data_IF_731816550821
#
_entry.id   IF_731816550821
#
_cell.length_a   1.000
_cell.length_b   1.000
_cell.length_c   1.000
_cell.angle_alpha   90.00
_cell.angle_beta   90.00
_cell.angle_gamma   90.00
#
_symmetry.space_group_name_H-M   'P 1'
#
loop_
_entity.id
_entity.type
_entity.pdbx_description
1 polymer ?
#
# COMPACT_ATOMS: atom_id res chain seq x y z
N UNK A 1 31.37 52.15 9.06
CA UNK A 1 31.35 50.77 9.71
C UNK A 1 30.04 50.18 9.68
N UNK A 2 28.98 50.71 10.43
CA UNK A 2 27.70 50.00 10.19
C UNK A 2 27.10 49.88 9.32
N UNK A 3 27.06 50.84 8.19
CA UNK A 3 26.42 50.96 7.15
C UNK A 3 26.65 49.38 6.36
N UNK A 4 28.50 48.81 6.49
CA UNK A 4 28.74 47.57 5.60
C UNK A 4 28.60 46.58 6.32
N UNK A 5 28.30 46.69 7.67
CA UNK A 5 27.84 45.48 8.41
C UNK A 5 26.45 45.06 7.92
N UNK A 6 25.50 46.64 7.90
CA UNK A 6 24.19 46.12 7.83
C UNK A 6 23.82 45.18 6.91
N UNK A 7 25.02 45.62 5.45
CA UNK A 7 25.19 45.14 3.95
C UNK A 7 24.69 43.74 4.29
N UNK A 8 26.15 43.27 4.50
CA UNK A 8 26.60 42.23 4.66
C UNK A 8 25.47 41.21 5.56
N UNK A 9 24.99 41.75 6.59
CA UNK A 9 23.83 40.93 7.20
C UNK A 9 22.64 40.96 6.85
N UNK A 10 22.21 41.76 5.53
CA UNK A 10 21.08 41.17 4.83
C UNK A 10 21.62 40.66 3.42
N UNK A 11 22.87 40.26 3.09
CA UNK A 11 23.03 39.65 2.38
C UNK A 11 23.09 38.24 2.69
N UNK A 12 23.43 37.58 4.20
CA UNK A 12 23.86 36.49 4.96
C UNK A 12 21.90 36.44 5.34
N UNK A 13 21.27 37.35 5.26
CA UNK A 13 19.63 37.22 5.75
C UNK A 13 18.98 36.47 4.50
N UNK A 14 19.45 37.16 3.95
CA UNK A 14 18.57 36.85 2.14
C UNK A 14 19.44 35.67 1.21
N UNK A 15 20.21 34.93 1.18
CA UNK A 15 20.99 34.28 0.87
C UNK A 15 20.51 32.72 1.74
N UNK A 16 20.23 32.84 3.66
CA UNK A 16 19.77 31.79 4.15
C UNK A 16 18.40 31.66 3.38
N UNK A 17 17.35 33.34 3.52
CA UNK A 17 15.96 33.11 2.96
C UNK A 17 15.91 32.24 2.04
N UNK A 18 16.69 32.33 0.80
CA UNK A 18 16.82 31.77 -0.46
C UNK A 18 17.05 30.17 -0.46
N UNK A 19 17.79 29.97 0.16
CA UNK A 19 18.37 28.75 0.54
C UNK A 19 17.55 28.05 1.33
N UNK A 20 16.61 28.33 2.10
CA UNK A 20 15.30 27.67 3.09
C UNK A 20 14.36 27.30 2.00
N UNK A 21 13.83 28.72 1.30
CA UNK A 21 12.84 29.27 0.17
C UNK A 21 12.87 28.21 -0.86
N UNK A 22 13.83 27.51 -1.37
CA UNK A 22 14.21 26.47 -2.78
C UNK A 22 14.40 25.21 -1.72
N UNK A 23 15.47 25.00 -0.56
CA UNK A 23 15.79 23.31 0.17
C UNK A 23 14.46 22.91 0.67
N UNK A 24 13.60 23.22 1.10
CA UNK A 24 12.31 22.84 1.57
C UNK A 24 11.45 22.20 0.94
N UNK A 25 11.30 23.28 0.06
CA UNK A 25 9.91 22.20 -0.71
C UNK A 25 10.79 21.15 -1.82
N UNK A 26 11.90 21.00 -1.42
CA UNK A 26 12.84 19.77 -2.18
C UNK A 26 12.68 18.69 -1.50
N UNK A 27 12.75 19.14 0.15
CA UNK A 27 12.55 17.74 1.42
C UNK A 27 11.28 17.33 1.45
N UNK A 28 10.27 18.25 0.94
CA UNK A 28 8.53 18.02 1.27
C UNK A 28 8.48 17.16 -0.07
N UNK A 29 9.04 17.34 -1.22
CA UNK A 29 8.60 16.54 -2.38
C UNK A 29 9.51 15.40 -2.29
N UNK A 30 10.48 15.02 -1.51
CA UNK A 30 11.65 13.63 -1.15
C UNK A 30 11.01 12.80 -0.54
N UNK A 31 10.08 13.04 0.39
CA UNK A 31 8.78 11.95 1.10
C UNK A 31 8.35 11.53 -0.20
N UNK A 32 8.76 10.65 -0.74
CA UNK A 32 8.22 9.30 -1.53
C UNK A 32 7.71 8.66 -0.45
N UNK A 33 6.69 8.61 -0.40
CA UNK A 33 5.58 7.68 0.22
C UNK A 33 6.20 6.56 0.14
N UNK A 34 7.16 5.48 0.87
CA UNK A 34 7.85 4.36 0.12
C UNK A 34 6.37 3.33 0.28
N UNK A 35 5.96 3.01 -0.60
CA UNK A 35 4.70 2.59 -1.13
C UNK A 35 5.02 0.70 -0.71
N UNK A 36 4.15 0.65 0.43
CA UNK A 36 4.35 -0.69 0.91
C UNK A 36 3.88 -1.48 0.16
N UNK A 37 4.65 -1.98 -1.03
CA UNK A 37 4.15 -3.34 -2.18
C UNK A 37 4.10 -4.65 -1.36
N UNK A 38 3.31 -5.14 -1.56
CA UNK A 38 3.34 -7.08 -1.18
C UNK A 38 2.78 -7.81 -2.43
N UNK A 39 3.94 -8.78 -2.53
CA UNK A 39 3.40 -9.48 -3.51
C UNK A 39 2.07 -10.79 -2.63
N UNK A 40 1.72 -11.40 -3.80
CA UNK A 40 0.93 -12.34 -3.61
C UNK A 40 1.47 -13.34 -3.45
N UNK A 41 0.77 -14.34 -2.63
CA UNK A 41 0.93 -15.70 -2.11
C UNK A 41 -0.31 -16.36 -2.60
N UNK A 42 0.03 -17.55 -3.47
CA UNK A 42 -1.01 -18.59 -3.41
C UNK A 42 -1.17 -19.74 -2.70
N UNK A 43 -3.02 -20.08 -2.58
CA UNK A 43 -2.76 -21.24 -1.44
C UNK A 43 -2.52 -22.69 -2.20
N UNK A 44 -1.54 -23.20 -2.22
CA UNK A 44 -1.46 -24.76 -2.89
C UNK A 44 -2.06 -25.55 -2.41
N UNK A 45 -2.91 -25.73 -1.28
CA UNK A 45 -3.29 -26.75 -0.55
C UNK A 45 -5.03 -26.66 -0.92
N UNK A 46 -5.43 -25.63 -1.55
CA UNK A 46 -6.67 -25.18 -1.95
C UNK A 46 -7.73 -26.32 -2.29
N UNK A 47 -6.67 -27.14 -3.74
CA UNK A 47 -7.71 -27.57 -4.72
C UNK A 47 -7.53 -28.80 -3.62
N UNK A 48 -6.69 -29.20 -3.15
CA UNK A 48 -7.72 -30.61 -2.14
C UNK A 48 -8.66 -30.63 -1.02
N UNK A 49 -9.32 -29.27 -0.82
CA UNK A 49 -10.17 -29.12 -0.35
C UNK A 49 -11.35 -28.08 -1.25
N UNK A 50 -11.09 -28.21 -2.73
CA UNK A 50 -12.33 -27.87 -3.95
C UNK A 50 -12.44 -25.93 -3.18
N UNK A 51 -11.38 -25.75 -2.96
CA UNK A 51 -11.30 -23.82 -2.51
C UNK A 51 -10.85 -23.10 -3.78
N UNK A 52 -11.86 -22.93 -5.26
CA UNK A 52 -11.16 -22.70 -6.37
C UNK A 52 -11.75 -21.08 -6.41
N UNK A 53 -10.84 -20.34 -7.33
CA UNK A 53 -11.65 -18.87 -7.77
C UNK A 53 -12.70 -19.49 -9.18
N UNK A 54 -13.24 -18.83 -10.22
CA UNK A 54 -14.56 -19.11 -10.40
C UNK A 54 -14.19 -19.57 -12.12
N UNK A 55 -13.08 -19.48 -12.27
CA UNK A 55 -12.19 -20.28 -13.81
C UNK A 55 -11.36 -21.53 -13.26
N UNK A 56 -11.30 -22.33 -11.47
CA UNK A 56 -10.78 -22.95 -10.91
C UNK A 56 -9.09 -23.04 -10.82
N UNK A 57 -9.02 -21.90 -11.10
CA UNK A 57 -7.39 -21.07 -10.48
C UNK A 57 -7.51 -21.42 -8.96
N UNK A 58 -6.41 -21.62 -8.26
CA UNK A 58 -5.80 -21.44 -6.79
C UNK A 58 -6.39 -20.08 -6.16
N UNK A 59 -6.78 -19.82 -4.83
CA UNK A 59 -6.97 -18.24 -4.37
C UNK A 59 -5.78 -18.29 -4.07
N UNK A 60 -6.08 -16.99 -3.60
CA UNK A 60 -4.27 -15.81 -3.11
C UNK A 60 -4.50 -15.23 -2.04
N UNK A 61 -3.50 -14.88 -1.57
CA UNK A 61 -3.73 -13.66 -0.26
C UNK A 61 -2.14 -12.69 -0.64
N UNK A 62 -2.59 -11.05 -0.13
CA UNK A 62 -1.19 -10.62 0.48
C UNK A 62 -0.87 -10.27 1.63
N UNK A 63 0.46 -10.76 2.39
CA UNK A 63 0.75 -10.94 3.34
C UNK A 63 1.95 -9.73 4.04
N UNK A 64 1.64 -8.72 4.94
CA UNK A 64 2.50 -8.53 5.56
C UNK A 64 2.30 -8.44 6.63
N UNK A 65 3.62 -9.16 7.49
CA UNK A 65 4.01 -9.09 8.67
C UNK A 65 3.66 -8.15 9.61
N UNK A 66 3.16 -8.50 10.77
CA UNK A 66 3.30 -7.12 12.17
C UNK A 66 4.85 -7.66 13.06
N UNK A 67 5.04 -6.85 13.21
CA UNK A 67 6.21 -6.73 14.22
C UNK A 67 6.02 -5.72 15.90
N UNK A 68 6.92 -6.48 16.81
CA UNK A 68 6.63 -6.05 17.96
C UNK A 68 5.44 -6.28 18.70
N UNK A 69 4.84 -5.34 19.66
CA UNK A 69 3.61 -5.63 19.93
C UNK A 69 2.33 -5.84 18.95
N UNK A 70 2.40 -5.75 17.91
CA UNK A 70 1.77 -6.06 16.25
C UNK A 70 1.57 -7.23 16.16
N UNK A 71 3.01 -8.04 16.18
CA UNK A 71 2.98 -9.24 15.38
C UNK A 71 2.11 -10.95 15.77
N UNK A 72 1.40 -10.73 16.86
CA UNK A 72 0.50 -11.76 16.53
C UNK A 72 -1.13 -11.10 16.52
N UNK A 73 -1.48 -9.91 16.15
CA UNK A 73 -2.87 -9.24 16.07
C UNK A 73 -2.68 -9.06 13.72
N UNK A 74 -3.94 -9.19 14.05
CA UNK A 74 -3.99 -9.26 12.41
C UNK A 74 -5.28 -8.44 11.95
N UNK A 75 -4.78 -8.03 10.42
CA UNK A 75 -5.96 -7.11 10.16
C UNK A 75 -6.19 -8.04 8.77
N UNK A 76 -7.49 -8.81 8.69
CA UNK A 76 -7.81 -9.34 7.32
C UNK A 76 -8.95 -8.50 6.77
N UNK A 77 -8.60 -7.84 5.54
CA UNK A 77 -9.44 -7.09 4.49
C UNK A 77 -9.61 -8.00 3.78
N UNK A 78 -10.91 -8.03 2.96
CA UNK A 78 -11.54 -8.64 1.96
C UNK A 78 -11.86 -7.60 0.85
N UNK A 79 -10.84 -7.69 -0.41
CA UNK A 79 -11.56 -6.75 -1.60
C UNK A 79 -12.68 -7.02 -2.39
N UNK A 80 -13.15 -6.19 -2.39
CA UNK A 80 -14.83 -5.65 -2.75
C UNK A 80 -15.32 -5.97 -4.40
N UNK A 81 -16.55 -6.09 -4.37
CA UNK A 81 -16.85 -5.26 -5.86
C UNK A 81 -17.81 -6.19 -7.21
N UNK A 82 -18.95 -6.33 -6.36
CA UNK A 82 -20.30 -6.99 -6.93
C UNK A 82 -20.02 -8.47 -6.78
N UNK A 83 -21.26 -9.26 -7.52
CA UNK A 83 -21.33 -10.52 -7.61
C UNK A 83 -21.80 -10.91 -9.14
N UNK A 84 -21.64 -12.11 -9.08
CA UNK A 84 -22.37 -12.73 -10.56
C UNK A 84 -23.74 -13.61 -9.93
N UNK A 85 -25.17 -13.51 -10.77
CA UNK A 85 -26.21 -13.96 -10.43
C UNK A 85 -26.55 -15.08 -11.08
N UNK A 86 -25.96 -15.42 -11.76
CA UNK A 86 -26.66 -16.34 -13.07
C UNK A 86 -25.30 -17.36 -13.64
N UNK A 87 -25.47 -18.03 -13.86
CA UNK A 87 -24.24 -19.33 -14.71
C UNK A 87 -23.56 -18.62 -15.84
N UNK A 88 -24.23 -17.54 -16.79
CA UNK A 88 -23.32 -17.04 -17.81
C UNK A 88 -23.29 -15.53 -17.41
N UNK A 89 -23.60 -14.73 -16.34
CA UNK A 89 -23.01 -13.82 -15.96
C UNK A 89 -21.41 -14.57 -15.02
N UNK A 90 -21.57 -15.49 -14.56
CA UNK A 90 -20.43 -15.87 -13.57
C UNK A 90 -19.61 -16.51 -14.78
N UNK A 91 -19.98 -17.20 -16.15
CA UNK A 91 -18.88 -17.66 -16.68
C UNK A 91 -18.41 -16.37 -17.74
N UNK A 92 -18.91 -15.70 -17.72
CA UNK A 92 -18.52 -13.94 -18.36
C UNK A 92 -17.60 -13.43 -17.53
N UNK A 93 -17.91 -13.76 -16.59
CA UNK A 93 -16.71 -13.07 -14.88
C UNK A 93 -15.49 -13.95 -14.83
N UNK A 94 -15.57 -15.26 -14.84
CA UNK A 94 -14.36 -16.27 -14.43
C UNK A 94 -13.01 -16.03 -14.70
N UNK A 95 -13.00 -15.23 -16.63
CA UNK A 95 -11.46 -14.91 -16.89
C UNK A 95 -11.02 -13.79 -16.83
N UNK A 96 -11.73 -13.04 -15.90
CA UNK A 96 -11.68 -11.86 -15.46
C UNK A 96 -10.48 -11.25 -14.44
N UNK A 97 -9.76 -10.73 -13.89
CA UNK A 97 -9.46 -10.43 -12.50
C UNK A 97 -9.98 -10.98 -11.21
N UNK A 98 -11.39 -10.93 -11.64
CA UNK A 98 -12.17 -10.84 -10.09
C UNK A 98 -13.11 -12.33 -10.47
N UNK A 99 -12.14 -12.94 -11.26
CA UNK A 99 -12.63 -14.75 -11.16
C UNK A 99 -11.34 -15.66 -11.46
N UNK A 100 -10.65 -15.37 -11.50
CA UNK A 100 -9.13 -15.53 -11.89
C UNK A 100 -7.73 -15.28 -11.15
N UNK A 101 -7.21 -15.85 -10.31
CA UNK A 101 -6.03 -15.18 -10.19
C UNK A 101 -4.61 -15.22 -11.22
N UNK A 102 -5.38 -16.14 -12.64
CA UNK A 102 -4.10 -15.57 -13.22
C UNK A 102 -4.66 -14.34 -14.17
N UNK A 103 -5.31 -13.81 -13.54
CA UNK A 103 -5.40 -12.12 -14.54
C UNK A 103 -5.45 -11.21 -13.31
N UNK A 104 -4.82 -11.39 -11.92
CA UNK A 104 -4.95 -10.27 -10.99
C UNK A 104 -3.64 -9.75 -11.04
N UNK A 105 -3.57 -8.56 -10.59
CA UNK A 105 -1.91 -7.99 -10.19
C UNK A 105 -1.14 -9.28 -9.23
N UNK A 106 -0.33 -9.62 -9.42
CA UNK A 106 0.91 -9.83 -8.55
C UNK A 106 1.57 -9.30 -7.26
N UNK A 107 1.46 -8.08 -7.36
CA UNK A 107 1.49 -6.99 -6.10
C UNK A 107 0.14 -6.07 -5.58
N UNK A 108 0.13 -5.74 -4.40
CA UNK A 108 -0.42 -4.56 -4.38
C UNK A 108 0.11 -3.80 -3.28
N UNK A 109 -0.51 -2.46 -3.14
CA UNK A 109 0.13 -1.48 -2.62
C UNK A 109 -1.01 -1.55 -1.25
N UNK A 110 -0.49 -1.75 -0.36
CA UNK A 110 -1.19 -1.45 1.16
C UNK A 110 -0.80 0.22 1.55
N UNK A 111 -2.26 0.89 1.33
CA UNK A 111 -2.31 2.19 2.19
C UNK A 111 -3.42 1.91 2.89
N UNK A 112 -3.54 3.24 3.62
CA UNK A 112 -4.54 3.22 4.42
C UNK A 112 -4.67 2.33 5.97
N UNK A 113 -5.73 2.06 6.32
CA UNK A 113 -5.69 0.64 7.08
C UNK A 113 -4.60 -0.02 6.94
N UNK A 114 -4.34 -0.69 5.96
CA UNK A 114 -3.42 -1.76 5.68
C UNK A 114 -2.23 -0.88 5.60
N UNK A 115 -1.86 -0.22 5.59
CA UNK A 115 -0.53 1.11 5.97
C UNK A 115 0.62 0.72 6.86
N UNK A 116 1.72 0.28 7.02
CA UNK A 116 3.05 0.35 7.92
C UNK A 116 2.79 1.74 8.49
N UNK A 117 2.65 2.77 7.53
CA UNK A 117 3.17 4.44 8.26
C UNK A 117 2.29 5.00 9.16
N UNK A 118 2.19 4.99 10.20
CA UNK A 118 1.03 5.07 11.67
C UNK A 118 0.56 7.02 11.38
N UNK A 119 1.17 7.59 9.90
CA UNK A 119 0.46 8.85 9.98
C UNK A 119 -1.14 8.18 9.07
N UNK A 120 -0.88 7.31 8.27
CA UNK A 120 -1.64 6.69 7.34
C UNK A 120 -3.02 5.99 8.22
N UNK A 121 -2.52 4.66 9.05
CA UNK A 121 -2.64 3.64 9.85
C UNK A 121 -2.04 4.05 11.22
N UNK A 122 -2.86 4.92 11.69
CA UNK A 122 -2.21 5.88 13.90
C UNK A 122 -2.82 4.72 14.48
N UNK A 123 -3.76 3.95 14.48
CA UNK A 123 -4.49 2.89 15.22
C UNK A 123 -3.40 1.63 15.45
N UNK A 124 -2.91 1.34 14.35
CA UNK A 124 -2.27 -0.13 13.91
C UNK A 124 -1.29 -0.64 13.10
N UNK A 125 -0.29 0.31 13.19
CA UNK A 125 0.77 0.32 11.77
C UNK A 125 1.77 -0.63 12.23
N UNK A 126 1.50 -1.55 13.33
CA UNK A 126 2.70 -3.05 13.62
C UNK A 126 1.70 -4.41 13.24
N UNK A 127 0.25 -4.35 13.12
CA UNK A 127 -0.12 -5.67 12.80
C UNK A 127 0.27 -6.11 11.56
N UNK A 128 -0.01 -7.76 11.63
CA UNK A 128 0.39 -8.39 10.27
C UNK A 128 -1.40 -7.88 9.36
N UNK A 129 -0.93 -7.67 8.55
CA UNK A 129 -2.23 -6.82 7.09
C UNK A 129 -2.30 -8.12 6.38
N UNK A 130 -2.78 -8.63 6.43
CA UNK A 130 -3.62 -9.56 4.66
C UNK A 130 -4.46 -8.78 4.06
N UNK A 131 -4.58 -9.05 2.78
CA UNK A 131 -5.97 -8.78 2.41
C UNK A 131 -6.02 -10.42 0.84
N UNK A 132 -7.08 -10.67 1.46
CA UNK A 132 -7.72 -11.64 0.24
C UNK A 132 -8.09 -10.76 -0.88
N UNK A 133 -7.54 -11.14 -2.46
CA UNK A 133 -7.91 -10.51 -3.29
C UNK A 133 -9.25 -11.82 -4.09
N UNK A 134 -10.01 -10.85 -5.13
CA UNK A 134 -11.49 -11.39 -4.95
C UNK A 134 -11.30 -13.32 -6.30
#
# INVERSE_FOLDING_TARGET
MIQSFLVTMNFVVTFALLYLIMVMPWHVNSQEEQRLLVNMTLVTNARDIDALCLDGSLPAYHLHRGYGAGENNWLLQYEGGGWCNDLQSCLERAPTYRGSTKHMNMSEVFSGILSNNATLNPGKPSVSNNEFPK
#
